data_IF_180290394044
#
_entry.id   IF_180290394044
#
_cell.length_a   1.000
_cell.length_b   1.000
_cell.length_c   1.000
_cell.angle_alpha   90.00
_cell.angle_beta   90.00
_cell.angle_gamma   90.00
#
_symmetry.space_group_name_H-M   'P 1'
#
loop_
_entity.id
_entity.type
_entity.pdbx_description
1 polymer ?
#
# COMPACT_ATOMS: atom_id res chain seq x y z
N UNK A 1 -16.83 0.76 -16.73
CA UNK A 1 -17.08 1.00 -14.76
C UNK A 1 -16.09 2.42 -15.34
N UNK A 2 -16.61 4.06 -15.04
CA UNK A 2 -15.96 5.02 -15.31
C UNK A 2 -15.61 5.42 -13.36
N UNK A 3 -14.37 4.93 -13.98
CA UNK A 3 -14.02 5.56 -12.04
C UNK A 3 -13.40 7.34 -12.13
N UNK A 4 -14.85 7.62 -11.17
CA UNK A 4 -15.01 9.27 -11.30
C UNK A 4 -14.26 9.63 -10.52
N UNK A 5 -13.40 10.50 -10.89
CA UNK A 5 -12.34 11.29 -10.14
C UNK A 5 -12.85 12.67 -9.48
N UNK A 6 -14.23 12.52 -8.94
CA UNK A 6 -14.78 13.46 -8.15
C UNK A 6 -14.88 13.06 -7.02
N UNK A 7 -14.36 14.33 -6.44
CA UNK A 7 -15.05 14.29 -4.93
C UNK A 7 -16.28 14.17 -3.98
N UNK A 8 -17.13 12.80 -4.61
CA UNK A 8 -17.94 12.47 -4.12
C UNK A 8 -17.78 11.13 -3.28
N UNK A 9 -16.36 11.46 -2.09
CA UNK A 9 -16.29 11.08 -1.15
C UNK A 9 -17.66 11.26 -0.12
N UNK A 10 -18.08 10.18 0.42
CA UNK A 10 -19.19 10.62 1.57
C UNK A 10 -18.60 11.40 2.33
N UNK A 11 -19.44 12.62 2.20
CA UNK A 11 -18.66 14.17 3.33
C UNK A 11 -18.71 13.30 4.35
N UNK A 12 -17.48 13.19 5.44
CA UNK A 12 -17.35 12.59 6.17
C UNK A 12 -16.34 11.65 6.73
N UNK A 13 -16.12 10.69 5.71
CA UNK A 13 -15.42 9.46 5.35
C UNK A 13 -14.16 9.80 5.80
N UNK A 14 -13.30 10.68 4.96
CA UNK A 14 -12.11 11.02 4.97
C UNK A 14 -11.62 12.54 4.26
N UNK A 15 -10.96 13.18 4.78
CA UNK A 15 -9.60 14.36 4.42
C UNK A 15 -8.93 14.05 3.97
N UNK A 16 -9.03 14.55 2.75
CA UNK A 16 -7.43 14.59 1.68
C UNK A 16 -7.17 16.37 1.57
N UNK A 17 -6.13 16.24 2.36
CA UNK A 17 -5.02 17.60 2.62
C UNK A 17 -3.39 17.47 1.38
N UNK A 18 -3.36 18.34 0.66
CA UNK A 18 -2.27 18.23 -0.39
C UNK A 18 -1.05 19.45 -0.24
N UNK A 19 -0.20 19.16 0.18
CA UNK A 19 1.34 19.89 0.25
C UNK A 19 2.00 20.25 -0.53
N UNK A 20 3.31 20.66 -0.92
CA UNK A 20 3.88 20.35 -1.94
C UNK A 20 4.78 19.05 -1.83
N UNK A 21 4.98 18.89 -1.07
CA UNK A 21 6.11 17.30 -0.92
C UNK A 21 5.25 16.09 -0.21
N UNK A 22 3.95 16.52 0.61
CA UNK A 22 3.22 15.68 1.14
C UNK A 22 1.53 15.55 0.79
N UNK A 23 1.19 14.21 1.22
CA UNK A 23 -0.45 13.95 1.30
C UNK A 23 -1.30 13.93 2.31
N UNK A 24 -1.68 14.71 3.20
CA UNK A 24 -2.46 14.04 4.59
C UNK A 24 -3.73 13.50 4.18
N UNK A 25 -4.44 12.46 5.03
CA UNK A 25 -5.00 11.66 4.54
C UNK A 25 -5.63 11.12 6.02
N UNK A 26 -6.50 12.19 6.42
CA UNK A 26 -7.44 11.39 7.53
C UNK A 26 -8.53 10.44 7.27
N UNK A 27 -8.44 9.17 8.01
CA UNK A 27 -9.73 8.28 7.62
C UNK A 27 -10.93 8.73 8.99
N UNK A 28 -12.00 8.97 9.07
CA UNK A 28 -12.85 8.74 10.45
C UNK A 28 -13.33 7.87 10.11
N UNK A 29 -12.99 7.22 11.07
CA UNK A 29 -13.91 6.02 11.99
C UNK A 29 -14.49 6.51 12.83
N UNK A 30 -15.85 6.50 13.23
CA UNK A 30 -16.45 7.16 13.86
C UNK A 30 -16.79 5.86 15.22
N UNK A 31 -16.66 4.94 15.43
CA UNK A 31 -16.38 3.50 16.22
C UNK A 31 -14.93 2.71 16.45
N UNK A 32 -13.98 3.72 16.29
CA UNK A 32 -12.75 3.88 16.91
C UNK A 32 -12.38 3.89 17.89
N UNK A 33 -12.45 2.50 18.71
CA UNK A 33 -12.43 2.80 20.33
C UNK A 33 -11.22 3.49 20.89
N UNK A 34 -10.75 4.39 22.04
CA UNK A 34 -9.81 4.89 22.37
C UNK A 34 -8.75 4.23 22.61
N UNK A 35 -8.19 3.00 21.85
CA UNK A 35 -7.22 2.27 22.26
C UNK A 35 -5.95 3.51 21.70
N UNK A 36 -5.04 3.49 23.10
CA UNK A 36 -3.90 4.33 22.56
C UNK A 36 -2.88 3.17 22.10
N UNK A 37 -2.56 2.14 21.95
CA UNK A 37 -2.07 0.91 20.85
C UNK A 37 -2.77 0.28 19.84
N UNK A 38 -1.62 -0.03 18.94
CA UNK A 38 -1.74 -0.62 17.95
C UNK A 38 -1.20 -1.97 17.58
N UNK A 39 -1.80 -3.06 17.28
CA UNK A 39 -1.52 -4.26 17.26
C UNK A 39 -0.87 -4.29 15.88
N UNK A 40 0.45 -4.29 15.49
CA UNK A 40 0.72 -4.42 14.37
C UNK A 40 1.25 -6.13 14.12
N UNK A 41 1.21 -6.50 12.92
CA UNK A 41 1.73 -8.01 12.48
C UNK A 41 2.71 -7.62 11.81
N UNK A 42 3.64 -8.25 11.34
CA UNK A 42 4.51 -8.52 10.34
C UNK A 42 4.49 -9.86 9.79
N UNK A 43 3.97 -9.84 8.15
CA UNK A 43 4.11 -10.96 8.05
C UNK A 43 5.54 -10.74 6.43
N UNK A 44 6.33 -12.27 6.84
CA UNK A 44 7.08 -12.15 5.48
C UNK A 44 6.84 -12.98 4.01
N UNK A 45 6.60 -12.74 3.01
CA UNK A 45 6.13 -13.37 1.87
C UNK A 45 7.50 -13.67 1.25
N UNK A 46 8.20 -14.74 0.16
CA UNK A 46 9.13 -14.33 -0.35
C UNK A 46 8.46 -13.88 -1.68
N UNK A 47 9.76 -13.04 -1.88
CA UNK A 47 9.70 -12.38 -3.36
C UNK A 47 11.29 -12.39 -3.94
N UNK A 48 11.30 -13.09 -4.41
CA UNK A 48 12.94 -13.50 -5.23
C UNK A 48 12.64 -12.74 -6.43
N UNK A 49 14.17 -13.05 -7.20
CA UNK A 49 14.46 -12.04 -8.75
C UNK A 49 13.44 -12.80 -9.30
N UNK A 50 12.90 -14.05 -9.15
CA UNK A 50 11.88 -14.38 -10.65
C UNK A 50 10.78 -14.07 -10.76
N UNK A 51 10.57 -13.95 -9.53
CA UNK A 51 9.10 -13.06 -9.29
C UNK A 51 9.07 -12.35 -9.96
N UNK A 52 10.09 -11.27 -9.62
CA UNK A 52 9.99 -9.77 -10.04
C UNK A 52 10.23 -10.19 -11.52
N UNK A 53 11.27 -10.91 -11.98
CA UNK A 53 11.09 -10.90 -13.60
C UNK A 53 9.94 -11.13 -14.26
N UNK A 54 9.28 -12.28 -13.41
CA UNK A 54 7.88 -12.60 -14.05
C UNK A 54 7.14 -11.58 -13.91
N UNK A 55 6.33 -11.27 -12.88
CA UNK A 55 5.53 -9.65 -12.72
C UNK A 55 6.05 -8.38 -13.88
N UNK A 56 7.60 -8.22 -14.56
CA UNK A 56 7.74 -7.70 -15.12
C UNK A 56 8.06 -8.37 -16.90
N UNK A 57 6.97 -9.02 -17.21
CA UNK A 57 7.54 -9.57 -18.65
C UNK A 57 5.91 -8.81 -19.14
N UNK A 58 6.03 -8.67 -20.52
CA UNK A 58 5.35 -7.32 -21.20
C UNK A 58 3.91 -8.69 -21.42
N UNK A 59 3.70 -9.75 -21.24
CA UNK A 59 2.41 -10.61 -21.10
C UNK A 59 2.22 -10.64 -19.45
N UNK A 60 2.04 -9.88 -18.32
CA UNK A 60 2.64 -9.30 -17.24
C UNK A 60 1.57 -10.75 -16.54
N UNK A 61 3.10 -11.95 -16.64
CA UNK A 61 2.61 -12.93 -15.69
C UNK A 61 2.52 -12.84 -14.58
N UNK A 62 1.09 -12.69 -13.84
CA UNK A 62 1.48 -12.29 -12.27
C UNK A 62 1.70 -13.46 -11.41
N UNK A 63 2.52 -13.98 -10.37
CA UNK A 63 2.77 -14.87 -9.74
C UNK A 63 1.57 -15.12 -9.40
N UNK A 64 0.55 -15.94 -10.09
CA UNK A 64 -1.04 -16.22 -9.03
C UNK A 64 -0.51 -17.68 -8.68
N UNK A 65 0.37 -18.44 -8.20
CA UNK A 65 0.10 -19.61 -7.76
C UNK A 65 -0.43 -20.26 -6.85
N UNK A 66 -0.77 -21.32 -6.76
CA UNK A 66 -1.78 -21.56 -5.34
C UNK A 66 -0.96 -21.49 -4.51
N UNK A 67 0.32 -22.22 -4.22
CA UNK A 67 0.88 -22.16 -2.60
C UNK A 67 1.18 -20.61 -2.58
N UNK A 68 1.71 -20.18 -3.50
CA UNK A 68 1.56 -18.21 -2.85
C UNK A 68 0.11 -18.04 -2.27
N UNK A 69 -0.99 -18.23 -3.11
CA UNK A 69 -2.45 -18.06 -2.67
C UNK A 69 -2.53 -18.48 -0.93
N UNK A 70 -2.34 -19.74 -0.78
CA UNK A 70 -2.22 -20.51 0.17
C UNK A 70 -1.70 -19.90 0.97
N UNK A 71 -0.46 -19.71 1.07
CA UNK A 71 0.61 -18.51 2.27
C UNK A 71 -0.17 -17.53 2.24
N UNK A 72 -0.78 -16.74 1.64
CA UNK A 72 -1.46 -15.56 1.82
C UNK A 72 -2.41 -15.74 2.90
N UNK A 73 -3.34 -16.47 2.65
CA UNK A 73 -4.67 -16.92 3.43
C UNK A 73 -4.15 -17.26 4.53
N UNK A 74 -3.50 -18.03 4.90
CA UNK A 74 -2.53 -18.09 5.92
C UNK A 74 -1.98 -17.24 6.62
N UNK A 75 -0.85 -16.09 6.14
CA UNK A 75 -0.90 -14.99 6.89
C UNK A 75 -2.38 -14.05 7.28
N UNK A 76 -3.16 -14.18 6.74
CA UNK A 76 -4.54 -12.84 6.86
C UNK A 76 -5.39 -14.06 8.20
N UNK A 77 -5.43 -15.05 7.58
CA UNK A 77 -5.86 -15.69 9.04
C UNK A 77 -5.45 -15.37 10.18
N UNK A 78 -3.70 -15.87 9.99
CA UNK A 78 -2.82 -15.57 11.52
C UNK A 78 -3.39 -14.32 12.31
N UNK A 79 -3.01 -13.06 11.35
CA UNK A 79 -2.79 -11.92 11.61
C UNK A 79 -4.73 -11.76 12.36
N UNK A 80 -5.89 -12.09 11.42
CA UNK A 80 -7.02 -11.89 12.07
C UNK A 80 -7.20 -13.01 13.60
N UNK A 81 -6.56 -14.10 13.75
CA UNK A 81 -6.52 -14.40 15.17
C UNK A 81 -6.00 -14.19 16.30
N UNK A 82 -4.80 -13.24 15.66
CA UNK A 82 -3.64 -12.20 16.70
C UNK A 82 -4.85 -11.29 16.68
N UNK A 83 -5.76 -10.49 16.27
CA UNK A 83 -6.78 -9.61 16.53
C UNK A 83 -5.60 -8.01 16.58
N UNK A 84 -5.01 -8.19 15.12
CA UNK A 84 -3.80 -7.62 14.73
C UNK A 84 -4.69 -6.28 13.67
N UNK A 85 -4.49 -5.29 14.34
CA UNK A 85 -5.25 -3.96 13.77
C UNK A 85 -4.50 -3.96 12.27
N UNK A 86 -2.81 -3.90 12.03
CA UNK A 86 -2.61 -3.74 10.97
C UNK A 86 -1.48 -4.84 10.62
N UNK A 87 -1.65 -5.13 9.49
CA UNK A 87 -0.92 -6.32 8.53
C UNK A 87 -0.41 -5.71 7.88
N UNK A 88 0.97 -5.57 7.75
CA UNK A 88 2.63 -4.94 6.73
C UNK A 88 3.27 -6.83 5.97
N UNK A 89 2.99 -6.41 4.61
CA UNK A 89 3.56 -6.81 3.84
C UNK A 89 4.65 -6.42 3.00
N UNK A 90 5.87 -7.26 2.41
CA UNK A 90 6.75 -7.17 1.50
C UNK A 90 6.52 -6.16 0.77
N UNK A 91 7.40 -5.29 0.21
CA UNK A 91 7.69 -4.84 -1.15
C UNK A 91 7.06 -6.09 -2.31
N UNK A 92 6.61 -5.61 -3.43
CA UNK A 92 6.46 -6.34 -4.52
C UNK A 92 6.04 -7.61 -4.25
N UNK A 93 5.16 -8.05 -3.07
CA UNK A 93 4.61 -9.22 -2.44
C UNK A 93 3.18 -9.49 -3.47
N UNK A 94 2.40 -8.47 -3.29
CA UNK A 94 1.27 -9.01 -3.99
C UNK A 94 0.54 -8.79 -5.50
N UNK A 95 0.47 -9.41 -6.21
CA UNK A 95 -0.21 -9.48 -7.66
C UNK A 95 -1.41 -8.66 -7.43
N UNK A 96 -1.34 -8.09 -8.72
CA UNK A 96 -1.97 -6.72 -8.83
C UNK A 96 -3.79 -7.46 -8.80
N UNK A 97 -4.21 -8.38 -9.50
CA UNK A 97 -5.69 -9.01 -9.69
C UNK A 97 -6.19 -10.06 -8.32
N UNK A 98 -5.11 -9.46 -7.13
CA UNK A 98 -6.12 -10.03 -5.81
C UNK A 98 -6.30 -8.53 -5.28
N UNK A 99 -6.11 -7.66 -5.27
CA UNK A 99 -6.38 -6.75 -4.67
C UNK A 99 -7.86 -6.78 -4.15
N UNK A 100 -9.22 -7.02 -5.35
CA UNK A 100 -10.00 -6.91 -4.31
C UNK A 100 -10.49 -8.13 -3.01
N UNK A 101 -9.83 -9.14 -3.58
CA UNK A 101 -9.63 -9.76 -2.25
C UNK A 101 -9.08 -9.12 -1.15
N UNK A 102 -8.43 -8.60 -1.31
CA UNK A 102 -7.90 -7.70 0.16
C UNK A 102 -8.44 -6.72 0.44
N UNK A 103 -9.11 -6.07 -0.18
CA UNK A 103 -10.23 -5.03 -0.23
C UNK A 103 -11.04 -5.86 0.71
N UNK A 104 -11.76 -6.53 0.24
CA UNK A 104 -12.92 -7.25 1.06
C UNK A 104 -12.60 -7.90 2.44
N UNK A 105 -10.92 -8.47 2.22
CA UNK A 105 -10.50 -8.85 3.85
C UNK A 105 -10.31 -7.99 4.64
N UNK A 106 -9.87 -6.56 4.67
CA UNK A 106 -9.61 -5.71 5.44
C UNK A 106 -11.11 -5.22 5.65
N UNK A 107 -11.69 -4.97 4.47
CA UNK A 107 -13.09 -4.12 5.19
C UNK A 107 -14.00 -5.52 5.94
N UNK A 108 -14.05 -6.73 5.83
CA UNK A 108 -15.27 -7.84 6.53
C UNK A 108 -14.23 -7.87 7.78
N UNK A 109 -13.26 -8.03 7.77
CA UNK A 109 -12.05 -8.28 9.34
C UNK A 109 -11.64 -6.85 10.06
N UNK A 110 -11.97 -5.90 9.30
CA UNK A 110 -11.54 -4.49 10.00
C UNK A 110 -9.95 -4.63 10.01
N UNK A 111 -8.79 -5.06 10.10
CA UNK A 111 -7.86 -4.95 9.36
C UNK A 111 -7.06 -4.09 8.56
N UNK A 112 -6.16 -3.52 9.08
CA UNK A 112 -5.59 -2.67 7.96
C UNK A 112 -4.35 -3.30 7.49
N UNK A 113 -4.38 -3.14 5.68
CA UNK A 113 -3.19 -3.58 5.12
C UNK A 113 -2.38 -2.73 4.59
N UNK A 114 -1.11 -3.00 4.68
CA UNK A 114 -0.07 -2.03 3.81
C UNK A 114 1.08 -3.36 3.13
N UNK A 115 1.12 -2.98 1.84
CA UNK A 115 1.87 -3.80 1.38
C UNK A 115 2.38 -3.17 0.01
N UNK A 116 3.37 -3.72 -0.98
CA UNK A 116 3.88 -3.45 -2.17
C UNK A 116 2.98 -4.34 -3.47
N UNK A 117 2.55 -4.07 -4.37
CA UNK A 117 1.99 -4.61 -5.22
C UNK A 117 3.42 -4.74 -6.42
N UNK A 118 3.10 -6.38 -7.41
CA UNK A 118 4.01 -6.39 -8.30
C UNK A 118 4.18 -5.56 -9.32
N UNK A 119 5.19 -5.41 -9.15
CA UNK A 119 5.39 -4.37 -10.38
C UNK A 119 4.02 -4.42 -11.59
N UNK A 120 3.67 -3.15 -11.83
CA UNK A 120 3.22 -2.92 -13.06
C UNK A 120 3.68 -2.46 -14.50
N UNK A 121 3.63 -3.03 -15.18
CA UNK A 121 4.46 -2.42 -16.31
C UNK A 121 3.39 -1.78 -17.26
N UNK A 122 3.47 -0.67 -18.09
CA UNK A 122 3.18 0.52 -18.64
C UNK A 122 4.12 1.46 -19.38
N UNK A 123 3.72 0.85 -21.13
CA UNK A 123 4.47 1.73 -21.95
C UNK A 123 6.75 1.94 -21.61
N UNK A 124 6.56 0.50 -21.60
CA UNK A 124 8.19 0.04 -20.73
C UNK A 124 8.16 0.71 -19.63
N UNK A 125 7.55 1.43 -18.47
CA UNK A 125 7.95 1.54 -17.25
C UNK A 125 7.76 0.29 -16.66
N UNK A 126 8.04 0.25 -15.41
CA UNK A 126 7.95 -0.92 -14.58
C UNK A 126 7.44 -0.04 -13.11
N UNK A 127 6.28 0.23 -12.90
CA UNK A 127 5.59 1.16 -11.60
C UNK A 127 5.64 0.37 -10.33
N UNK A 128 6.47 0.71 -9.42
CA UNK A 128 6.01 -0.15 -8.09
C UNK A 128 5.31 0.75 -6.99
N UNK A 129 4.17 -0.04 -6.70
CA UNK A 129 3.09 0.72 -5.89
C UNK A 129 2.86 0.29 -4.56
N UNK A 130 2.74 1.05 -3.63
CA UNK A 130 2.52 0.60 -2.36
C UNK A 130 1.11 1.20 -2.16
N UNK A 131 0.38 0.25 -1.75
CA UNK A 131 -0.92 0.16 -1.37
C UNK A 131 -1.35 -0.06 -0.03
N UNK A 132 -2.12 1.10 0.85
CA UNK A 132 -2.48 1.13 1.82
C UNK A 132 -4.09 0.98 1.79
N UNK A 133 -4.71 -0.04 2.61
CA UNK A 133 -5.84 -0.30 2.57
C UNK A 133 -6.23 -0.27 4.29
N UNK A 134 -7.36 0.76 4.36
CA UNK A 134 -7.47 1.57 5.96
C UNK A 134 -9.22 1.41 6.13
N UNK A 135 -9.63 0.25 7.00
CA UNK A 135 -10.54 -0.04 7.15
C UNK A 135 -11.28 0.84 8.12
N UNK A 136 -12.87 1.00 8.28
CA UNK A 136 -12.97 2.47 8.67
C UNK A 136 -14.89 1.98 8.65
N UNK A 137 -15.30 2.35 9.85
CA UNK A 137 -16.92 2.78 9.72
C UNK A 137 -17.66 3.50 9.73
N UNK A 138 -18.37 3.52 8.86
CA UNK A 138 -20.00 4.76 8.45
C UNK A 138 -20.08 5.12 9.44
N UNK A 139 -21.47 6.10 9.40
CA UNK A 139 -22.47 6.94 10.79
C UNK A 139 -23.08 5.40 10.57
N UNK A 140 -23.49 4.64 9.78
CA UNK A 140 -24.85 3.21 9.91
C UNK A 140 -24.09 2.48 10.14
N UNK A 141 -22.93 2.34 10.86
CA UNK A 141 -22.48 1.13 11.44
C UNK A 141 -21.88 0.31 9.84
N UNK A 142 -22.02 0.87 8.86
CA UNK A 142 -21.46 -0.28 7.70
C UNK A 142 -19.67 -0.30 7.65
N UNK A 143 -19.22 -1.57 7.42
CA UNK A 143 -17.92 -1.76 7.57
C UNK A 143 -17.49 -1.48 5.96
N UNK A 144 -16.46 -0.60 6.01
CA UNK A 144 -15.81 -0.21 4.74
C UNK A 144 -14.15 -0.26 4.75
N UNK A 145 -13.92 0.10 3.78
CA UNK A 145 -12.23 -0.01 3.62
C UNK A 145 -11.64 1.20 2.21
N UNK A 146 -10.65 2.35 3.40
CA UNK A 146 -10.54 2.82 2.23
C UNK A 146 -9.14 2.43 1.22
N UNK A 147 -9.14 2.72 -0.15
CA UNK A 147 -7.52 2.06 -0.90
C UNK A 147 -7.08 3.56 -1.08
N UNK A 148 -5.43 3.56 -0.54
CA UNK A 148 -4.81 4.32 -1.08
C UNK A 148 -3.53 3.73 -1.91
N UNK A 149 -3.23 4.36 -2.98
CA UNK A 149 -1.76 3.92 -3.87
C UNK A 149 -1.08 4.94 -3.89
N UNK A 150 0.17 4.84 -3.54
CA UNK A 150 1.36 5.96 -4.19
C UNK A 150 2.15 4.50 -4.74
N UNK A 151 2.72 5.48 -5.95
CA UNK A 151 3.98 5.13 -6.69
C UNK A 151 4.97 5.29 -6.04
N UNK A 152 6.14 4.06 -5.76
CA UNK A 152 7.60 4.56 -5.28
C UNK A 152 8.15 5.70 -5.67
N UNK A 153 8.71 6.55 -5.03
CA UNK A 153 9.54 7.82 -5.49
C UNK A 153 11.01 7.75 -5.60
N UNK A 154 11.24 6.58 -5.37
CA UNK A 154 13.20 6.25 -5.28
C UNK A 154 13.21 4.75 -5.78
N UNK A 155 13.81 4.08 -6.77
CA UNK A 155 13.84 3.12 -6.89
C UNK A 155 15.78 2.45 -6.24
N UNK A 156 16.46 1.79 -5.99
CA UNK A 156 17.42 1.27 -5.26
C UNK A 156 17.66 1.11 -6.96
N UNK A 157 19.46 1.64 -6.80
CA UNK A 157 20.11 1.03 -7.82
C UNK A 157 20.11 0.24 -8.56
N UNK A 158 20.19 -1.37 -7.50
CA UNK A 158 20.04 -2.66 -8.33
C UNK A 158 18.69 -2.86 -8.77
N UNK A 159 18.13 -2.43 -8.15
CA UNK A 159 16.23 -2.39 -9.04
C UNK A 159 16.64 -2.16 -10.45
N UNK A 160 16.76 -0.77 -10.24
CA UNK A 160 17.14 -0.41 -12.13
C UNK A 160 17.83 -0.81 -12.88
N UNK A 161 19.01 -1.30 -12.20
CA UNK A 161 20.07 -2.02 -13.32
C UNK A 161 19.12 -3.30 -13.88
N UNK A 162 18.29 -4.41 -12.44
CA UNK A 162 17.55 -5.28 -13.23
C UNK A 162 16.19 -4.67 -14.34
N UNK A 163 15.96 -3.60 -14.02
CA UNK A 163 14.71 -3.51 -14.80
C UNK A 163 15.34 -2.90 -16.61
N UNK A 164 16.59 -2.59 -16.48
CA UNK A 164 17.46 -2.20 -17.65
C UNK A 164 17.64 -3.55 -17.91
N UNK A 165 17.89 -4.33 -17.57
CA UNK A 165 18.35 -6.18 -17.97
C UNK A 165 17.05 -6.40 -18.93
N UNK A 166 15.95 -6.05 -18.22
CA UNK A 166 14.60 -6.81 -18.92
C UNK A 166 13.74 -5.51 -19.89
N UNK A 167 14.85 -4.23 -20.00
CA UNK A 167 14.15 -3.21 -21.34
C UNK A 167 13.35 -2.73 -21.18
N UNK A 168 13.29 -2.05 -19.39
CA UNK A 168 12.40 -1.42 -18.87
C UNK A 168 12.97 -0.13 -18.19
N UNK A 169 12.14 0.75 -17.68
CA UNK A 169 12.65 1.80 -17.17
C UNK A 169 11.99 1.96 -16.02
N UNK A 170 12.83 2.80 -14.18
CA UNK A 170 11.66 2.56 -13.76
C UNK A 170 10.68 3.69 -13.47
N UNK A 171 9.63 3.50 -12.97
CA UNK A 171 8.09 4.41 -13.11
C UNK A 171 8.00 5.44 -12.37
N UNK A 172 9.12 5.98 -11.80
CA UNK A 172 9.18 6.81 -10.18
C UNK A 172 8.53 8.37 -11.22
N UNK A 173 7.61 8.73 -10.12
CA UNK A 173 7.34 10.35 -10.68
C UNK A 173 8.31 11.10 -10.84
N UNK A 174 8.41 12.25 -11.63
CA UNK A 174 9.07 13.63 -11.77
C UNK A 174 8.92 14.30 -10.60
N UNK A 175 10.32 14.70 -10.30
CA UNK A 175 10.40 15.27 -8.39
C UNK A 175 9.04 16.31 -8.41
N UNK A 176 8.93 16.97 -8.72
CA UNK A 176 8.07 18.01 -8.75
C UNK A 176 6.99 17.23 -8.38
N UNK A 177 6.10 16.08 -8.69
CA UNK A 177 5.38 15.28 -8.45
C UNK A 177 5.35 13.73 -7.67
N UNK A 178 6.61 14.27 -7.14
CA UNK A 178 6.81 13.19 -5.63
C UNK A 178 5.93 13.46 -4.33
N UNK A 179 5.22 12.42 -4.20
CA UNK A 179 4.54 13.02 -2.55
C UNK A 179 4.70 11.76 -1.71
N UNK A 180 4.49 11.86 -0.45
CA UNK A 180 4.49 10.81 0.30
C UNK A 180 3.12 11.30 1.52
N UNK A 181 2.81 10.29 1.54
CA UNK A 181 1.65 10.26 2.62
C UNK A 181 1.69 10.20 4.20
N UNK A 182 1.17 11.04 5.06
CA UNK A 182 1.08 10.86 5.87
C UNK A 182 -0.34 10.86 6.43
N UNK A 183 -0.72 9.26 7.33
CA UNK A 183 -1.78 8.78 7.51
C UNK A 183 -2.19 9.06 8.72
N UNK A 184 -3.90 9.64 8.45
CA UNK A 184 -4.27 9.09 10.32
C UNK A 184 -5.00 8.88 10.25
N UNK A 185 -5.14 7.71 11.39
CA UNK A 185 -6.35 6.46 11.26
C UNK A 185 -6.15 5.78 12.69
N UNK A 186 -7.48 5.88 12.95
CA UNK A 186 -7.36 5.15 14.37
C UNK A 186 -6.69 5.88 15.72
N UNK A 187 -6.59 7.33 15.82
CA UNK A 187 -5.69 7.79 16.45
C UNK A 187 -4.54 7.87 16.11
N UNK A 188 -3.93 7.50 15.61
CA UNK A 188 -2.69 7.40 15.03
C UNK A 188 -2.04 7.89 14.06
N UNK A 189 -0.66 8.56 13.89
CA UNK A 189 -0.22 8.96 12.60
C UNK A 189 0.51 8.44 12.06
N UNK A 190 0.97 8.03 10.82
CA UNK A 190 1.94 7.62 10.51
C UNK A 190 2.34 7.80 9.04
N UNK A 191 3.59 7.15 8.62
CA UNK A 191 4.12 7.18 7.31
C UNK A 191 4.94 6.03 6.91
N UNK A 192 4.34 6.19 5.33
CA UNK A 192 4.91 4.62 4.84
C UNK A 192 6.10 5.34 3.52
N UNK A 193 7.26 4.19 3.59
CA UNK A 193 7.70 4.26 2.50
C UNK A 193 8.38 2.96 2.10
N UNK A 194 8.49 2.83 0.93
CA UNK A 194 9.12 1.38 -0.20
C UNK A 194 10.14 1.37 0.12
N UNK A 195 10.95 0.39 0.82
CA UNK A 195 12.11 0.01 0.73
C UNK A 195 13.14 1.38 0.12
N UNK A 196 14.40 1.57 -0.38
CA UNK A 196 14.94 2.59 -0.76
C UNK A 196 14.77 3.65 -0.77
N UNK A 197 13.24 4.16 -0.27
CA UNK A 197 12.64 4.95 0.14
C UNK A 197 13.42 5.60 1.17
N UNK A 198 13.42 4.85 2.21
CA UNK A 198 13.89 4.78 3.97
C UNK A 198 15.37 5.63 4.14
N UNK A 199 16.07 4.95 3.39
CA UNK A 199 17.54 5.60 3.23
C UNK A 199 17.66 7.14 2.88
N UNK A 200 16.59 7.68 2.52
CA UNK A 200 16.52 8.91 2.33
C UNK A 200 15.73 9.90 3.42
N UNK A 201 17.06 10.57 4.33
CA UNK A 201 17.70 11.26 5.55
C UNK A 201 15.90 12.87 4.66
N UNK A 202 16.18 13.29 4.07
CA UNK A 202 15.58 14.33 4.06
C UNK A 202 13.40 14.13 3.49
N UNK A 203 13.86 12.69 3.08
CA UNK A 203 12.64 12.38 2.85
C UNK A 203 11.88 12.16 4.35
N UNK A 204 13.14 11.28 5.17
CA UNK A 204 12.27 11.16 6.55
C UNK A 204 12.45 12.68 7.58
N UNK A 205 12.83 13.80 7.21
CA UNK A 205 12.39 15.26 7.95
C UNK A 205 11.54 15.67 7.69
N UNK A 206 10.58 14.73 5.98
CA UNK A 206 9.65 15.74 5.98
C UNK A 206 8.40 15.06 7.10
N UNK A 207 8.30 14.49 7.65
CA UNK A 207 7.02 14.15 8.84
C UNK A 207 7.75 14.21 10.12
N UNK A 208 9.29 15.18 10.66
CA UNK A 208 9.46 14.94 11.89
C UNK A 208 7.98 16.39 12.45
N UNK A 209 8.40 16.02 13.75
CA UNK A 209 7.36 16.76 14.58
C UNK A 209 5.81 16.47 13.64
N UNK A 210 5.27 15.41 12.71
CA UNK A 210 4.37 15.65 12.59
C UNK A 210 3.30 14.07 13.00
N UNK A 211 4.30 13.47 13.22
CA UNK A 211 3.82 11.74 13.46
C UNK A 211 3.94 12.23 15.23
#
# INVERSE_FOLDING_TARGET
HKFTTRNDFHQGACVVNKNKNTISIKVNDKFSSKNDKIKVALANMLVDRDSIQRACRKDQSPNLSYQRQKGLYHILNAANKEEADVLLLPELSIPVSWLPFMAAHSRRKQIALIFGLEHWVLDERAYNILVEMLPYNTDENYKSSMLVFRVKNYYAPKEIELLHTLRLRAGAPKPKKQRYHLIRWKNVSFATYNCFELANIEHRALFKSKL
#
